data_IF_448498227367
#
_entry.id   IF_448498227367
#
_cell.length_a   1.000
_cell.length_b   1.000
_cell.length_c   1.000
_cell.angle_alpha   90.00
_cell.angle_beta   90.00
_cell.angle_gamma   90.00
#
_symmetry.space_group_name_H-M   'P 1'
#
loop_
_entity.id
_entity.type
_entity.pdbx_description
1 polymer ?
#
# COMPACT_ATOMS: atom_id res chain seq x y z
N UNK A 1 16.34 13.99 6.18
CA UNK A 1 14.66 14.58 5.71
C UNK A 1 14.05 13.71 4.65
N UNK A 2 12.75 13.13 5.50
CA UNK A 2 11.94 12.57 4.24
C UNK A 2 11.81 13.40 3.48
N UNK A 3 11.91 12.77 1.98
CA UNK A 3 11.36 13.46 0.86
C UNK A 3 9.73 13.30 0.73
N UNK A 4 8.94 14.40 0.21
CA UNK A 4 7.47 14.34 -0.13
C UNK A 4 7.55 13.67 -1.22
N UNK A 5 6.97 11.72 -0.44
CA UNK A 5 6.47 11.35 -2.04
C UNK A 5 5.01 11.54 -2.71
N UNK A 6 4.72 11.84 -3.93
CA UNK A 6 3.94 12.03 -4.57
C UNK A 6 3.36 10.61 -5.78
N UNK A 7 2.11 10.27 -5.66
CA UNK A 7 1.39 9.40 -6.46
C UNK A 7 0.50 9.92 -6.95
N UNK A 8 0.36 9.28 -8.32
CA UNK A 8 -0.76 9.79 -9.42
C UNK A 8 -1.64 8.40 -9.36
N UNK A 9 -2.83 8.51 -8.77
CA UNK A 9 -3.95 7.73 -8.55
C UNK A 9 -4.68 7.40 -10.23
N UNK A 10 -4.72 6.58 -10.92
CA UNK A 10 -5.28 6.43 -12.03
C UNK A 10 -6.38 6.24 -11.91
N UNK A 11 -7.84 6.52 -12.83
CA UNK A 11 -9.17 6.20 -12.84
C UNK A 11 -9.13 4.92 -13.85
N UNK A 12 -10.03 3.71 -12.91
CA UNK A 12 -10.16 2.63 -13.15
C UNK A 12 -11.56 2.44 -14.18
N UNK A 13 -11.84 1.15 -15.15
CA UNK A 13 -12.87 0.98 -15.63
C UNK A 13 -13.81 0.41 -14.30
N UNK A 14 -13.45 -0.61 -13.84
CA UNK A 14 -13.48 -0.94 -12.32
C UNK A 14 -13.22 -1.48 -11.23
N UNK A 15 -13.74 -1.84 -10.08
CA UNK A 15 -12.66 -2.09 -9.01
C UNK A 15 -11.78 -3.47 -8.88
N UNK A 16 -12.08 -4.14 -9.91
CA UNK A 16 -12.02 -5.55 -10.18
C UNK A 16 -10.13 -5.23 -11.17
N UNK A 17 -10.27 -4.22 -12.12
CA UNK A 17 -9.25 -3.83 -12.74
C UNK A 17 -7.86 -3.11 -12.13
N UNK A 18 -7.84 -3.08 -10.57
CA UNK A 18 -6.77 -2.74 -9.82
C UNK A 18 -5.62 -3.23 -10.00
N UNK A 19 -5.68 -4.62 -10.39
CA UNK A 19 -4.77 -5.18 -10.63
C UNK A 19 -3.65 -4.83 -11.77
N UNK A 20 -3.96 -4.82 -12.86
CA UNK A 20 -3.84 -4.39 -14.18
C UNK A 20 -4.02 -2.90 -14.23
N UNK A 21 -4.41 -1.95 -14.02
CA UNK A 21 -4.68 -0.45 -14.14
C UNK A 21 -4.06 0.50 -13.05
N UNK A 22 -4.45 -0.36 -11.85
CA UNK A 22 -4.07 0.42 -10.95
C UNK A 22 -2.06 0.94 -10.81
N UNK A 23 -2.10 1.90 -9.72
CA UNK A 23 -0.50 2.03 -9.07
C UNK A 23 -0.37 1.44 -7.94
N UNK A 24 1.11 0.89 -8.09
CA UNK A 24 1.27 0.14 -6.94
C UNK A 24 3.17 0.59 -6.32
N UNK A 25 2.62 0.73 -5.15
CA UNK A 25 4.06 1.41 -4.48
C UNK A 25 4.54 0.86 -3.28
N UNK A 26 5.51 0.31 -3.25
CA UNK A 26 6.34 -0.24 -2.07
C UNK A 26 5.82 0.84 -1.13
N UNK A 27 5.21 0.78 -0.15
CA UNK A 27 5.61 1.37 1.60
C UNK A 27 6.48 0.34 2.60
N UNK A 28 7.20 0.71 3.39
CA UNK A 28 8.15 0.75 4.24
C UNK A 28 9.58 1.03 4.55
N UNK A 29 9.09 2.56 4.06
CA UNK A 29 10.28 3.54 4.84
C UNK A 29 10.32 3.35 6.55
N UNK A 30 11.61 2.76 7.07
CA UNK A 30 11.89 2.92 8.16
C UNK A 30 12.30 4.21 8.81
N UNK A 31 11.78 4.91 9.51
CA UNK A 31 12.20 6.33 9.76
C UNK A 31 13.32 6.68 10.63
N UNK A 32 13.42 5.46 11.59
CA UNK A 32 14.05 5.20 12.92
C UNK A 32 14.78 4.21 12.77
N UNK A 33 15.47 3.27 11.69
CA UNK A 33 16.66 2.58 11.57
C UNK A 33 17.16 2.12 12.76
N UNK A 34 17.56 2.51 13.46
CA UNK A 34 18.26 2.20 14.53
C UNK A 34 17.62 2.00 15.95
N UNK A 35 16.20 2.31 15.80
CA UNK A 35 15.59 1.37 17.08
C UNK A 35 14.63 0.81 16.49
N UNK A 36 14.49 0.70 15.00
CA UNK A 36 13.58 -0.44 14.54
C UNK A 36 14.17 -1.02 13.89
N UNK A 37 14.63 -2.21 13.78
CA UNK A 37 15.24 -2.99 12.51
C UNK A 37 13.96 -4.28 11.66
N UNK A 38 13.22 -3.83 12.37
CA UNK A 38 12.20 -4.72 11.46
C UNK A 38 11.18 -3.82 10.38
N UNK A 39 11.66 -4.48 9.09
CA UNK A 39 10.82 -4.07 8.11
C UNK A 39 9.86 -4.90 7.31
N UNK A 40 9.14 -5.17 7.26
CA UNK A 40 8.01 -6.04 6.59
C UNK A 40 8.04 -5.61 5.09
N UNK A 41 7.65 -6.52 4.05
CA UNK A 41 7.60 -6.48 3.04
C UNK A 41 5.80 -6.00 2.70
N UNK A 42 5.81 -4.70 2.17
CA UNK A 42 4.25 -4.31 2.15
C UNK A 42 4.53 -3.46 0.93
N UNK A 43 3.26 -3.90 -0.07
CA UNK A 43 3.13 -3.29 -1.66
C UNK A 43 1.57 -2.69 -1.10
N UNK A 44 1.25 -1.52 -1.65
CA UNK A 44 -0.16 -0.48 -1.44
C UNK A 44 -0.38 -0.39 -2.67
N UNK A 45 -1.40 -1.15 -3.24
CA UNK A 45 -1.87 -1.02 -5.09
C UNK A 45 -3.32 0.20 -4.61
N UNK A 46 -3.18 1.07 -5.69
CA UNK A 46 -4.57 2.08 -5.45
C UNK A 46 -5.04 2.37 -6.85
N UNK A 47 -6.36 2.65 -6.84
CA UNK A 47 -7.06 3.71 -7.77
C UNK A 47 -8.39 4.30 -7.50
N UNK A 48 -8.88 4.43 -8.58
CA UNK A 48 -10.40 4.84 -7.83
C UNK A 48 -11.37 4.66 -9.27
N UNK A 49 -12.44 4.44 -8.66
CA UNK A 49 -13.72 4.38 -9.73
C UNK A 49 -14.31 6.19 -9.78
N UNK A 50 -15.43 6.23 -10.60
CA UNK A 50 -16.21 7.61 -10.03
C UNK A 50 -16.19 7.82 -8.59
N UNK A 51 -16.72 7.01 -8.08
CA UNK A 51 -17.17 7.42 -6.68
C UNK A 51 -16.64 6.81 -5.41
N UNK A 52 -15.63 5.52 -5.79
CA UNK A 52 -14.71 4.90 -5.20
C UNK A 52 -13.40 5.26 -5.14
N UNK A 53 -12.89 5.56 -3.58
CA UNK A 53 -10.96 4.66 -3.74
C UNK A 53 -11.07 3.51 -3.33
N UNK A 54 -10.27 2.84 -4.02
CA UNK A 54 -9.86 1.16 -4.39
C UNK A 54 -8.62 1.02 -3.80
N UNK A 55 -8.53 0.17 -2.58
CA UNK A 55 -7.22 -0.14 -1.67
C UNK A 55 -7.05 -1.68 -2.12
N UNK A 56 -5.83 -1.59 -2.52
CA UNK A 56 -5.62 -3.04 -1.96
C UNK A 56 -4.21 -3.34 -1.30
N UNK A 57 -3.97 -3.84 0.07
CA UNK A 57 -2.75 -4.03 0.66
C UNK A 57 -2.51 -5.62 0.71
N UNK A 58 -0.85 -5.59 0.18
CA UNK A 58 -0.15 -6.79 0.27
C UNK A 58 0.77 -7.20 1.17
N UNK A 59 0.72 -7.56 2.09
CA UNK A 59 2.05 -7.82 3.35
C UNK A 59 2.26 -9.13 3.25
N UNK A 60 3.71 -8.78 3.47
CA UNK A 60 4.43 -10.49 3.71
C UNK A 60 5.25 -9.84 5.17
N UNK A 61 4.76 -10.75 6.34
CA UNK A 61 5.31 -10.52 7.71
C UNK A 61 5.72 -11.95 8.39
N UNK A 62 6.70 -11.82 9.15
CA UNK A 62 7.16 -13.12 10.30
C UNK A 62 5.90 -13.70 11.33
N UNK A 63 5.04 -12.62 11.64
CA UNK A 63 3.86 -12.62 12.26
C UNK A 63 2.64 -11.95 12.25
N UNK A 64 1.55 -12.87 12.22
CA UNK A 64 -0.02 -12.07 12.13
C UNK A 64 -0.44 -12.13 13.68
N UNK A 65 -1.25 -10.97 14.09
CA UNK A 65 -1.69 -10.69 15.13
C UNK A 65 -3.53 -10.47 14.68
N UNK A 66 -4.02 -11.62 14.56
CA UNK A 66 -5.51 -10.97 14.55
C UNK A 66 -6.38 -11.33 15.76
N UNK A 67 -6.74 -10.37 16.41
CA UNK A 67 -8.01 -10.83 17.47
C UNK A 67 -9.17 -10.91 16.56
N UNK A 68 -9.99 -11.55 17.14
CA UNK A 68 -11.22 -11.68 16.31
C UNK A 68 -11.90 -9.82 17.00
N UNK A 69 -12.60 -9.29 16.05
CA UNK A 69 -13.34 -8.65 16.01
C UNK A 69 -14.88 -8.78 15.93
#
# INVERSE_FOLDING_TARGET
MASEKKMVIPRLGSAHDLERDGVSVEIGEVNWPELFKYKPEVTLSCGYTGNEIVLRYRVREGYIAAKHT
#
